data_IF_576562262121
#
_entry.id   IF_576562262121
#
_cell.length_a   1.000
_cell.length_b   1.000
_cell.length_c   1.000
_cell.angle_alpha   90.00
_cell.angle_beta   90.00
_cell.angle_gamma   90.00
#
_symmetry.space_group_name_H-M   'P 1'
#
loop_
_entity.id
_entity.type
_entity.pdbx_description
1 polymer ?
#
# COMPACT_ATOMS: atom_id res chain seq x y z
N UNK A 1 -2.52 -17.32 -24.30
CA UNK A 1 -2.54 -16.11 -23.56
C UNK A 1 -1.38 -16.62 -22.61
N UNK A 2 -1.07 -15.28 -22.15
CA UNK A 2 0.23 -15.32 -21.68
C UNK A 2 -0.23 -15.65 -20.37
N UNK A 3 0.86 -16.00 -19.85
CA UNK A 3 0.31 -16.34 -18.42
C UNK A 3 0.59 -14.97 -17.33
N UNK A 4 -0.47 -15.00 -16.14
CA UNK A 4 -0.86 -14.00 -15.26
C UNK A 4 0.39 -14.41 -14.54
N UNK A 5 1.32 -13.11 -13.92
CA UNK A 5 2.43 -13.60 -12.90
C UNK A 5 1.79 -14.58 -11.46
N UNK A 6 1.93 -15.46 -11.32
CA UNK A 6 1.80 -16.34 -10.07
C UNK A 6 1.50 -15.15 -9.05
N UNK A 7 3.09 -15.04 -8.79
CA UNK A 7 3.21 -13.44 -7.85
C UNK A 7 3.58 -12.52 -8.43
N UNK A 8 3.07 -11.29 -8.14
CA UNK A 8 3.37 -10.07 -8.05
C UNK A 8 4.00 -8.75 -7.07
N UNK A 9 4.62 -8.22 -6.93
CA UNK A 9 4.61 -6.97 -6.07
C UNK A 9 4.14 -5.84 -6.75
N UNK A 10 3.99 -5.12 -5.91
CA UNK A 10 4.12 -3.58 -6.25
C UNK A 10 4.33 -2.26 -5.46
N UNK A 11 4.85 -1.48 -5.98
CA UNK A 11 5.06 -0.27 -5.15
C UNK A 11 3.79 0.45 -4.67
N UNK A 12 3.60 1.53 -3.71
CA UNK A 12 3.06 2.66 -3.30
C UNK A 12 3.04 3.24 -4.13
N UNK A 13 1.83 4.47 -4.59
CA UNK A 13 1.42 5.04 -5.48
C UNK A 13 2.45 6.31 -4.90
N UNK A 14 2.17 6.80 -3.96
CA UNK A 14 2.85 7.75 -3.41
C UNK A 14 4.74 7.84 -3.33
N UNK A 15 5.29 7.04 -3.86
CA UNK A 15 6.57 6.35 -4.15
C UNK A 15 6.98 6.13 -5.12
N UNK A 16 6.11 6.44 -6.63
CA UNK A 16 6.20 6.14 -8.20
C UNK A 16 5.97 7.72 -8.82
N UNK A 17 6.78 7.47 -10.19
CA UNK A 17 6.00 8.86 -10.61
C UNK A 17 5.31 9.53 -11.22
N UNK A 18 3.95 8.43 -10.97
CA UNK A 18 3.15 8.49 -11.70
C UNK A 18 1.84 7.90 -10.49
N UNK A 19 2.00 8.73 -9.51
CA UNK A 19 1.07 8.47 -8.02
C UNK A 19 0.11 9.87 -8.03
N UNK A 20 -0.10 9.93 -6.97
CA UNK A 20 -1.47 10.30 -7.01
C UNK A 20 -1.04 12.18 -6.51
N UNK A 21 -1.94 13.39 -7.33
CA UNK A 21 -1.57 14.71 -7.02
C UNK A 21 -2.90 15.35 -7.14
N UNK A 22 -2.86 16.18 -5.25
CA UNK A 22 -3.89 16.92 -5.17
C UNK A 22 -3.92 17.79 -4.38
N UNK A 23 -4.41 18.74 -4.46
CA UNK A 23 -4.34 19.50 -2.90
C UNK A 23 -4.82 19.14 -1.80
N UNK A 24 -4.11 19.17 -0.65
CA UNK A 24 -4.24 18.66 0.79
C UNK A 24 -4.84 20.06 1.58
N UNK A 25 -5.92 19.87 2.51
CA UNK A 25 -6.03 21.38 3.41
C UNK A 25 -5.60 20.87 4.33
N UNK A 26 -5.14 19.70 5.09
CA UNK A 26 -4.59 19.44 6.40
C UNK A 26 -3.08 19.78 6.30
N UNK A 27 -2.08 19.07 5.11
CA UNK A 27 -1.21 19.67 4.97
C UNK A 27 -1.16 20.83 4.57
N UNK A 28 -1.60 21.95 4.10
CA UNK A 28 -2.17 23.07 3.58
C UNK A 28 -1.51 23.31 2.24
N UNK A 29 -0.73 22.08 1.23
CA UNK A 29 0.08 21.80 0.09
C UNK A 29 -0.60 20.55 -0.72
N UNK A 30 0.06 21.14 -1.95
CA UNK A 30 -0.55 20.29 -3.20
C UNK A 30 0.44 18.61 -2.87
N UNK A 31 0.01 17.35 -2.37
CA UNK A 31 0.72 16.44 -2.37
C UNK A 31 1.01 16.52 -4.11
N UNK A 32 2.08 15.02 -4.35
CA UNK A 32 2.99 15.37 -5.24
C UNK A 32 3.39 13.93 -4.74
N UNK A 33 3.84 12.72 -5.90
CA UNK A 33 4.89 11.59 -5.79
C UNK A 33 6.19 12.00 -4.89
N UNK A 34 6.46 11.59 -4.09
CA UNK A 34 7.86 11.48 -3.52
C UNK A 34 9.10 10.67 -4.55
N UNK A 35 9.86 11.81 -4.81
CA UNK A 35 10.93 11.45 -5.86
C UNK A 35 12.15 11.16 -5.19
N UNK A 36 12.30 11.67 -4.06
CA UNK A 36 13.41 11.94 -3.37
C UNK A 36 13.27 11.58 -1.90
N UNK A 37 14.57 11.07 -1.12
CA UNK A 37 14.26 10.19 -0.17
C UNK A 37 14.10 11.57 0.79
N UNK A 38 15.57 12.68 0.68
CA UNK A 38 15.56 13.70 1.70
C UNK A 38 14.35 14.51 2.11
N UNK A 39 13.19 14.17 0.98
CA UNK A 39 11.65 14.72 1.38
C UNK A 39 10.81 13.76 2.34
N UNK A 40 11.75 12.90 2.73
CA UNK A 40 11.12 11.81 3.48
C UNK A 40 11.56 11.61 5.15
N UNK A 41 10.53 11.88 5.97
CA UNK A 41 11.08 11.86 7.20
C UNK A 41 11.58 10.87 7.90
N UNK A 42 11.12 9.85 7.82
CA UNK A 42 10.64 8.47 8.33
C UNK A 42 11.06 6.88 7.26
N UNK A 43 12.07 7.23 6.38
CA UNK A 43 12.26 6.40 5.46
C UNK A 43 11.66 4.79 6.27
N UNK A 44 12.33 4.34 7.58
CA UNK A 44 12.32 3.05 8.03
C UNK A 44 10.84 3.12 8.56
N UNK A 45 9.61 3.97 8.55
CA UNK A 45 9.00 3.50 9.09
C UNK A 45 7.49 4.04 7.54
N UNK A 46 8.15 4.37 6.41
CA UNK A 46 7.62 4.61 5.30
C UNK A 46 7.11 3.12 4.42
N UNK A 47 6.63 2.39 4.21
CA UNK A 47 5.86 1.03 3.39
C UNK A 47 6.25 1.59 1.51
N UNK A 48 7.18 0.73 0.90
CA UNK A 48 7.66 0.53 -0.37
C UNK A 48 7.14 -0.24 -1.50
N UNK A 49 6.79 -1.46 -0.52
CA UNK A 49 6.82 -2.84 -1.77
C UNK A 49 5.80 -3.52 -0.72
N UNK A 50 4.97 -3.93 -1.86
CA UNK A 50 4.40 -5.02 -0.89
C UNK A 50 3.73 -6.42 -1.96
N UNK A 51 3.21 -7.15 -1.16
CA UNK A 51 2.35 -8.19 -2.62
C UNK A 51 1.29 -7.93 -3.11
N UNK A 52 0.90 -7.85 -4.20
CA UNK A 52 0.03 -7.38 -4.67
C UNK A 52 -1.02 -8.54 -5.27
N UNK A 53 -0.76 -10.01 -5.55
CA UNK A 53 -1.42 -10.57 -5.83
C UNK A 53 -0.14 -12.27 -5.68
N UNK A 54 -1.22 -13.12 -5.02
CA UNK A 54 -0.51 -14.96 -5.07
C UNK A 54 -1.37 -16.08 -6.03
N UNK A 55 -1.53 -15.87 -7.23
CA UNK A 55 -1.77 -16.17 -8.18
C UNK A 55 -3.17 -16.78 -8.04
N UNK A 56 -4.60 -16.17 -8.15
CA UNK A 56 -5.76 -16.60 -7.85
C UNK A 56 -6.41 -16.67 -9.53
N UNK A 57 -7.50 -17.73 -9.74
CA UNK A 57 -7.85 -18.59 -10.64
C UNK A 57 -8.40 -17.81 -11.83
N UNK A 58 -8.80 -18.41 -13.20
CA UNK A 58 -8.78 -17.61 -14.43
C UNK A 58 -9.76 -16.43 -14.23
N UNK A 59 -9.38 -15.22 -14.29
CA UNK A 59 -10.22 -14.04 -14.25
C UNK A 59 -8.58 -13.22 -14.08
N UNK A 60 -8.49 -12.32 -15.09
CA UNK A 60 -6.92 -11.09 -14.69
C UNK A 60 -6.76 -10.08 -13.68
N UNK A 61 -6.37 -10.55 -12.29
CA UNK A 61 -6.44 -9.26 -11.10
C UNK A 61 -5.75 -8.06 -12.15
N UNK A 62 -6.48 -7.61 -12.04
CA UNK A 62 -5.89 -5.79 -13.06
C UNK A 62 -4.80 -5.33 -12.16
N UNK A 63 -4.56 -5.69 -10.67
CA UNK A 63 -2.84 -5.67 -10.23
C UNK A 63 -2.21 -6.98 -10.22
N UNK A 64 -2.55 -8.10 -11.10
CA UNK A 64 -1.28 -9.08 -11.03
C UNK A 64 -0.47 -8.34 -12.37
N UNK A 65 -0.85 -7.43 -13.39
CA UNK A 65 -0.20 -6.71 -14.17
C UNK A 65 -0.29 -5.09 -13.92
N UNK A 66 -0.06 -4.89 -12.82
CA UNK A 66 -0.26 -3.78 -12.03
C UNK A 66 1.30 -3.36 -11.83
N UNK A 67 2.29 -2.14 -11.58
CA UNK A 67 3.23 -1.90 -11.13
C UNK A 67 3.14 -1.34 -9.77
N UNK A 68 2.11 -0.74 -9.41
CA UNK A 68 1.18 -0.44 -8.21
C UNK A 68 0.39 -0.40 -7.62
N UNK A 69 -0.04 0.24 -6.26
CA UNK A 69 -1.52 0.00 -5.42
C UNK A 69 -1.63 1.32 -5.59
N UNK A 70 -3.05 1.93 -5.91
CA UNK A 70 -3.09 3.38 -5.02
C UNK A 70 -3.97 3.60 -3.79
N UNK A 71 -2.50 3.78 -2.67
CA UNK A 71 -3.10 3.81 -1.95
C UNK A 71 -3.67 5.48 -0.68
N UNK A 72 -3.80 6.28 -2.02
CA UNK A 72 -4.88 7.31 -1.64
C UNK A 72 -6.26 7.18 -1.92
N UNK A 73 -6.73 6.00 -2.58
CA UNK A 73 -7.71 5.62 -3.14
C UNK A 73 -8.79 4.55 -0.96
N UNK A 74 -7.56 4.00 -0.62
CA UNK A 74 -7.89 3.12 0.37
C UNK A 74 -8.80 3.93 1.82
N UNK A 75 -8.76 5.19 1.83
CA UNK A 75 -9.32 5.49 2.66
C UNK A 75 -11.60 5.43 2.90
N UNK A 76 -11.91 4.62 3.73
CA UNK A 76 -13.26 4.61 3.21
C UNK A 76 -13.86 5.05 4.75
N UNK A 77 -13.13 5.46 5.93
CA UNK A 77 -13.48 6.14 7.00
C UNK A 77 -13.83 5.02 8.55
N UNK A 78 -13.61 4.03 7.81
CA UNK A 78 -13.72 2.49 8.86
C UNK A 78 -12.13 1.71 8.01
N UNK A 79 -11.53 1.27 9.35
CA UNK A 79 -10.13 0.21 9.15
C UNK A 79 -10.99 -0.83 7.98
N UNK A 80 -12.29 -1.43 8.75
CA UNK A 80 -12.50 -3.09 7.86
C UNK A 80 -12.89 -2.33 6.44
N UNK A 81 -13.46 -1.04 6.25
CA UNK A 81 -13.53 -0.85 4.52
C UNK A 81 -12.53 -0.68 3.80
N UNK A 82 -11.57 -0.11 4.87
CA UNK A 82 -9.86 0.30 3.81
C UNK A 82 -9.43 -0.69 3.83
N UNK A 83 -9.34 -2.26 4.48
CA UNK A 83 -8.80 -3.06 4.59
C UNK A 83 -9.42 -3.53 3.17
N UNK A 84 -10.96 -3.91 3.40
CA UNK A 84 -11.67 -4.37 1.87
C UNK A 84 -11.43 -3.34 0.33
N UNK A 85 -10.65 -2.31 0.76
CA UNK A 85 -10.33 -1.98 -0.48
C UNK A 85 -8.54 -1.77 -0.97
N UNK A 86 -8.34 -2.27 0.43
CA UNK A 86 -6.68 -2.33 -0.53
C UNK A 86 -6.59 -3.74 -0.23
N UNK A 87 -7.63 -4.64 -0.22
CA UNK A 87 -7.82 -6.28 -0.54
C UNK A 87 -7.87 -6.43 -2.12
N UNK A 88 -8.48 -5.53 -2.78
CA UNK A 88 -9.14 -5.15 -4.56
C UNK A 88 -7.84 -5.31 -4.73
N UNK A 89 -6.75 -4.69 -4.28
CA UNK A 89 -5.22 -4.09 -4.95
C UNK A 89 -4.16 -4.92 -4.11
N UNK A 90 -4.09 -5.80 -3.08
CA UNK A 90 -2.86 -6.23 -2.59
C UNK A 90 -3.52 -7.54 -1.97
N UNK A 91 -2.71 -8.71 -1.66
CA UNK A 91 -2.73 -9.41 -1.25
C UNK A 91 -2.91 -9.69 0.39
N UNK A 92 -3.56 -8.81 1.13
CA UNK A 92 -4.00 -9.04 2.52
C UNK A 92 -3.01 -9.85 3.70
N UNK A 93 -3.67 -11.27 3.06
CA UNK A 93 -3.13 -12.31 4.02
C UNK A 93 -2.54 -12.97 3.71
N UNK A 94 -1.41 -12.67 2.93
CA UNK A 94 -0.20 -13.42 2.72
C UNK A 94 0.27 -14.38 3.71
N UNK A 95 0.60 -13.93 4.93
CA UNK A 95 0.97 -14.70 5.72
C UNK A 95 -0.26 -14.91 7.08
N UNK A 96 -1.61 -15.26 6.35
CA UNK A 96 -2.40 -15.43 7.14
C UNK A 96 -3.41 -14.34 7.74
N UNK A 97 -4.59 -14.30 8.29
CA UNK A 97 -5.56 -13.38 9.22
C UNK A 97 -6.56 -13.73 7.41
N UNK A 98 -7.70 -12.71 7.99
CA UNK A 98 -9.05 -12.74 7.12
C UNK A 98 -8.58 -11.75 5.80
N UNK A 99 -8.64 -12.04 4.46
CA UNK A 99 -7.97 -11.89 3.23
C UNK A 99 -8.59 -9.67 2.98
N UNK A 100 -9.99 -9.52 3.87
CA UNK A 100 -10.04 -8.19 3.29
C UNK A 100 -10.21 -7.56 4.70
N UNK A 101 -9.49 -7.97 5.73
CA UNK A 101 -9.45 -7.32 7.38
C UNK A 101 -8.28 -6.82 7.79
N UNK A 102 -8.11 -6.04 8.67
CA UNK A 102 -7.06 -5.10 9.20
C UNK A 102 -6.45 -5.91 9.91
N UNK A 103 -6.67 -7.14 10.24
CA UNK A 103 -6.02 -8.69 10.71
C UNK A 103 -5.42 -9.37 9.72
N UNK A 104 -5.62 -9.07 8.40
CA UNK A 104 -4.68 -9.75 7.47
C UNK A 104 -3.41 -9.35 7.54
N UNK A 105 -2.50 -10.67 7.48
CA UNK A 105 -1.30 -10.19 7.52
C UNK A 105 -0.27 -10.19 6.06
N UNK A 106 0.72 -9.45 6.39
CA UNK A 106 1.13 -9.62 4.55
C UNK A 106 2.92 -9.37 5.26
N UNK A 107 3.58 -9.09 3.96
CA UNK A 107 4.86 -8.28 4.24
C UNK A 107 5.05 -7.24 3.36
N UNK A 108 5.37 -6.50 4.52
CA UNK A 108 5.66 -5.15 3.68
C UNK A 108 7.33 -4.33 3.54
N UNK A 109 7.92 -4.10 2.40
CA UNK A 109 9.10 -3.82 2.35
C UNK A 109 9.24 -2.44 2.48
N UNK A 110 10.12 -1.60 3.50
CA UNK A 110 9.90 -0.28 4.06
C UNK A 110 11.34 0.38 3.01
N UNK A 111 11.21 2.19 3.09
CA UNK A 111 11.89 2.68 2.07
C UNK A 111 13.65 2.52 2.57
N UNK A 112 13.91 2.43 4.04
CA UNK A 112 15.29 2.24 4.20
C UNK A 112 15.80 0.46 3.94
N UNK A 113 14.81 -0.32 3.11
CA UNK A 113 15.26 -1.83 3.24
C UNK A 113 15.03 -2.66 3.91
N UNK A 114 13.88 -2.55 4.54
CA UNK A 114 13.45 -3.56 5.87
C UNK A 114 12.76 -4.42 5.32
N UNK A 115 12.33 -5.68 5.60
CA UNK A 115 10.98 -6.21 5.76
C UNK A 115 10.42 -6.37 6.76
N UNK A 116 9.04 -6.49 7.13
CA UNK A 116 8.19 -7.04 7.94
C UNK A 116 6.98 -7.76 7.67
N UNK A 117 6.50 -9.04 8.64
CA UNK A 117 5.16 -9.34 8.61
C UNK A 117 4.40 -8.51 9.53
N UNK A 118 3.17 -7.70 9.14
CA UNK A 118 2.90 -7.19 9.78
C UNK A 118 1.12 -7.01 9.34
N UNK A 119 0.36 -6.94 10.78
CA UNK A 119 -1.34 -6.74 10.05
C UNK A 119 -1.34 -5.46 9.61
N UNK A 120 -2.48 -5.70 8.59
CA UNK A 120 -2.28 -4.05 7.61
C UNK A 120 -3.01 -3.06 8.49
N UNK A 121 -3.69 -3.36 9.54
CA UNK A 121 -4.47 -2.38 11.00
C UNK A 121 -3.18 -1.90 11.63
N UNK A 122 -1.98 -2.61 11.40
CA UNK A 122 -1.07 -1.77 12.19
C UNK A 122 -0.23 -0.44 11.22
N UNK A 123 -0.46 -1.11 9.94
CA UNK A 123 0.23 -0.27 9.01
C UNK A 123 -0.63 0.96 8.28
N UNK A 124 -2.56 1.09 8.72
CA UNK A 124 -2.78 1.85 8.02
C UNK A 124 -4.30 1.61 8.79
N UNK A 125 -4.64 2.70 9.30
CA UNK A 125 -5.68 3.13 10.37
C UNK A 125 -6.38 4.07 9.87
N UNK A 126 -5.90 5.40 9.10
CA UNK A 126 -6.89 5.87 8.34
C UNK A 126 -5.83 6.97 7.01
N UNK A 127 -6.47 7.79 6.41
CA UNK A 127 -5.80 8.65 5.89
C UNK A 127 -4.75 9.64 6.51
N UNK A 128 -4.80 9.98 7.29
CA UNK A 128 -4.30 10.66 7.95
C UNK A 128 -3.10 9.87 9.20
N UNK A 129 -3.07 8.41 9.24
CA UNK A 129 -2.92 8.08 9.96
C UNK A 129 -2.52 6.43 10.00
N UNK A 130 -1.19 6.11 8.84
CA UNK A 130 -0.45 4.98 8.27
C UNK A 130 0.53 5.26 7.63
N UNK A 131 1.20 4.23 7.47
CA UNK A 131 2.45 4.42 7.31
C UNK A 131 3.48 4.13 5.79
N UNK A 132 2.31 4.50 4.91
CA UNK A 132 1.94 4.30 2.89
C UNK A 132 2.17 6.06 2.53
N UNK A 133 1.72 6.93 3.66
CA UNK A 133 1.55 8.22 3.38
C UNK A 133 3.10 8.80 4.09
N UNK A 134 3.87 9.48 3.31
CA UNK A 134 5.35 10.23 3.66
C UNK A 134 5.30 11.18 5.13
N UNK A 135 4.33 12.04 4.79
CA UNK A 135 3.67 13.14 5.34
C UNK A 135 3.66 12.48 7.29
N UNK A 136 2.98 11.32 6.96
CA UNK A 136 1.79 10.58 8.45
C UNK A 136 2.78 9.14 8.99
N UNK A 137 3.66 9.14 7.98
CA UNK A 137 4.22 7.98 8.55
C UNK A 137 5.29 7.78 10.00
N UNK A 138 4.89 6.55 10.88
CA UNK A 138 5.39 6.96 12.33
C UNK A 138 5.75 5.73 12.82
N UNK A 139 6.36 5.50 13.96
CA UNK A 139 6.88 4.12 14.65
C UNK A 139 5.74 3.57 15.07
#
# INVERSE_FOLDING_TARGET
>A
SEIARWTSYGLNDYLTTKGPTYADPNLGRTVRPWRDLNGIQWPSSTVQFLCMTWGEPPGEPAYAKSDHVHVAGWFAGDPAESAALAAQEMQLNAHGGDPDSPQGRASYGFLDGHVEIAAFGDLYRGFYDNNFFPPVAHR
#
